data_IF_754028299321
#
_entry.id   IF_754028299321
#
_cell.length_a   1.000
_cell.length_b   1.000
_cell.length_c   1.000
_cell.angle_alpha   90.00
_cell.angle_beta   90.00
_cell.angle_gamma   90.00
#
_symmetry.space_group_name_H-M   'P 1'
#
loop_
_entity.id
_entity.type
_entity.pdbx_description
1 polymer ?
#
# COMPACT_ATOMS: atom_id res chain seq x y z
N UNK A 1 -3.47 -11.66 -15.46
CA UNK A 1 -2.98 -10.61 -15.41
C UNK A 1 -1.47 -11.25 -16.07
N UNK A 2 -1.02 -10.51 -17.20
CA UNK A 2 0.03 -10.87 -17.70
C UNK A 2 0.96 -10.49 -17.14
N UNK A 3 2.31 -11.22 -16.88
CA UNK A 3 3.42 -11.01 -15.87
C UNK A 3 4.22 -9.72 -15.77
N UNK A 4 4.14 -8.73 -16.91
CA UNK A 4 4.81 -7.73 -17.69
C UNK A 4 3.89 -6.66 -17.04
N UNK A 5 3.06 -7.01 -17.00
CA UNK A 5 1.75 -5.66 -16.37
C UNK A 5 1.90 -5.93 -14.99
N UNK A 6 2.14 -7.01 -14.03
CA UNK A 6 2.16 -6.96 -12.69
C UNK A 6 3.30 -6.71 -11.97
N UNK A 7 4.53 -6.93 -12.95
CA UNK A 7 5.59 -6.56 -12.66
C UNK A 7 6.02 -5.11 -12.37
N UNK A 8 5.39 -4.15 -13.63
CA UNK A 8 5.33 -2.69 -13.97
C UNK A 8 4.71 -2.13 -12.42
N UNK A 9 3.36 -2.90 -12.54
CA UNK A 9 2.45 -1.89 -11.00
C UNK A 9 3.04 -2.37 -9.77
N UNK A 10 3.91 -3.65 -9.73
CA UNK A 10 4.59 -3.50 -8.36
C UNK A 10 6.10 -3.02 -8.47
N UNK A 11 6.52 -2.22 -9.21
CA UNK A 11 7.73 -1.50 -9.31
C UNK A 11 7.63 -0.47 -9.42
N UNK A 12 6.02 -0.08 -9.91
CA UNK A 12 5.66 1.02 -8.99
C UNK A 12 5.33 1.87 -8.07
N UNK A 13 4.40 0.53 -7.62
CA UNK A 13 3.64 0.51 -5.93
C UNK A 13 4.99 0.65 -5.06
N UNK A 14 6.28 0.26 -5.47
CA UNK A 14 7.77 0.00 -4.50
C UNK A 14 8.36 1.46 -5.10
N UNK A 15 8.43 2.12 -5.81
CA UNK A 15 8.62 3.27 -6.39
C UNK A 15 8.04 4.32 -5.09
N UNK A 16 6.89 4.55 -5.55
CA UNK A 16 6.18 5.41 -4.77
C UNK A 16 6.34 5.29 -3.13
N UNK A 17 6.17 4.14 -2.84
CA UNK A 17 6.83 4.13 -1.29
C UNK A 17 7.53 4.02 -0.61
N UNK A 18 9.22 4.34 -1.73
CA UNK A 18 10.11 4.68 -1.31
C UNK A 18 10.46 6.28 -1.47
N UNK A 19 9.56 6.87 -2.81
CA UNK A 19 9.69 8.53 -2.73
C UNK A 19 8.59 8.84 -1.68
N UNK A 20 7.53 8.65 -1.07
CA UNK A 20 6.58 8.99 -0.59
C UNK A 20 7.18 8.80 1.18
N UNK A 21 8.12 8.11 1.41
CA UNK A 21 8.19 7.70 2.80
C UNK A 21 9.86 8.79 3.09
N UNK A 22 10.56 9.22 1.42
CA UNK A 22 11.27 10.11 1.98
C UNK A 22 10.84 11.24 2.17
N UNK A 23 9.86 11.63 0.99
CA UNK A 23 9.26 12.89 0.92
C UNK A 23 8.39 13.26 2.56
N UNK A 24 7.80 12.57 3.37
CA UNK A 24 7.56 12.86 4.57
C UNK A 24 8.79 12.94 5.41
N UNK A 25 9.73 12.34 5.25
CA UNK A 25 10.97 12.94 6.34
C UNK A 25 11.42 13.92 5.69
N UNK A 26 11.12 14.67 4.53
CA UNK A 26 12.19 15.74 4.51
C UNK A 26 10.43 17.18 3.75
N UNK A 27 10.58 17.59 2.90
CA UNK A 27 9.00 17.80 1.80
C UNK A 27 7.98 18.42 2.64
N UNK A 28 7.45 17.23 3.09
CA UNK A 28 6.60 17.44 4.41
C UNK A 28 6.46 17.95 5.77
N UNK A 29 7.63 17.56 6.30
CA UNK A 29 8.38 17.58 7.34
C UNK A 29 7.41 18.42 8.55
N UNK A 30 7.56 19.48 7.78
CA UNK A 30 6.59 20.77 8.59
C UNK A 30 5.58 20.48 8.69
N UNK A 31 4.38 20.12 7.75
CA UNK A 31 3.22 19.87 7.45
C UNK A 31 2.72 18.79 8.52
N UNK A 32 3.59 17.81 8.60
CA UNK A 32 3.33 16.73 9.40
C UNK A 32 3.11 17.16 10.75
N UNK A 33 4.33 18.00 11.16
CA UNK A 33 4.55 18.22 12.35
C UNK A 33 3.72 18.86 13.07
N UNK A 34 3.21 19.94 11.78
CA UNK A 34 1.70 21.11 12.57
C UNK A 34 0.18 20.14 12.15
N UNK A 35 0.21 18.99 11.55
CA UNK A 35 -1.15 18.27 11.94
C UNK A 35 -0.72 17.25 13.02
N UNK A 36 0.41 17.14 13.20
CA UNK A 36 0.66 15.82 14.27
C UNK A 36 0.44 14.52 13.43
N UNK A 37 0.58 14.32 12.36
CA UNK A 37 0.36 13.01 11.88
C UNK A 37 1.33 12.27 11.52
N UNK A 38 2.89 12.73 11.78
CA UNK A 38 4.31 12.29 11.10
C UNK A 38 3.96 10.24 11.20
N UNK A 39 2.81 10.22 12.80
CA UNK A 39 3.29 8.83 12.67
C UNK A 39 2.48 7.91 11.75
N UNK A 40 1.18 8.77 11.56
CA UNK A 40 0.25 8.26 10.54
C UNK A 40 0.44 8.34 8.93
N UNK A 41 1.33 9.03 8.17
CA UNK A 41 2.48 8.95 7.38
C UNK A 41 3.34 8.00 7.05
N UNK A 42 3.84 7.64 8.31
CA UNK A 42 5.30 7.02 8.79
C UNK A 42 4.17 4.95 8.67
N UNK A 43 3.17 4.85 8.98
CA UNK A 43 2.61 4.28 9.41
C UNK A 43 1.90 3.98 7.55
N UNK A 44 1.72 4.30 6.90
CA UNK A 44 0.94 4.47 5.59
C UNK A 44 2.15 4.17 4.40
N UNK A 45 3.40 4.74 4.85
CA UNK A 45 4.38 4.60 3.95
C UNK A 45 5.02 2.75 4.18
N UNK A 46 4.82 2.24 5.69
CA UNK A 46 5.59 0.81 6.30
C UNK A 46 4.65 0.33 5.01
N UNK A 47 3.28 -0.09 5.12
CA UNK A 47 2.24 -0.97 4.82
C UNK A 47 2.12 -0.89 3.57
N UNK A 48 2.75 0.21 2.90
CA UNK A 48 2.82 0.49 1.36
C UNK A 48 3.79 -0.29 0.60
N UNK A 49 4.78 0.11 1.71
CA UNK A 49 6.25 -0.36 0.76
C UNK A 49 5.88 -2.34 1.40
N UNK A 50 5.68 -2.80 1.97
CA UNK A 50 5.80 -4.09 2.66
C UNK A 50 4.63 -4.70 1.69
N UNK A 51 3.69 -4.04 0.87
CA UNK A 51 2.63 -4.98 0.31
C UNK A 51 3.50 -4.18 -1.31
N UNK A 52 4.03 -3.52 -1.67
CA UNK A 52 4.83 -3.14 -2.90
C UNK A 52 5.49 -4.59 -2.71
N UNK A 53 6.54 -5.15 -1.98
CA UNK A 53 7.12 -6.22 -2.17
C UNK A 53 6.47 -7.47 -2.22
N UNK A 54 5.05 -7.36 -1.59
CA UNK A 54 4.14 -8.57 -1.73
C UNK A 54 3.99 -8.89 -3.35
N UNK A 55 3.69 -7.58 -3.97
CA UNK A 55 2.81 -7.31 -5.12
C UNK A 55 4.09 -8.07 -6.27
N UNK A 56 5.31 -7.96 -5.87
CA UNK A 56 6.24 -7.98 -6.63
C UNK A 56 6.79 -9.23 -6.72
N UNK A 57 6.45 -10.05 -5.44
CA UNK A 57 6.69 -11.68 -5.32
C UNK A 57 5.42 -12.47 -5.98
N UNK A 58 4.54 -11.57 -6.22
CA UNK A 58 3.57 -12.76 -7.08
C UNK A 58 3.62 -11.73 -8.22
N UNK A 59 4.10 -11.00 -8.82
CA UNK A 59 4.79 -10.82 -10.10
C UNK A 59 5.31 -11.57 -10.61
N UNK A 60 6.49 -12.47 -9.83
CA UNK A 60 7.80 -13.16 -10.32
C UNK A 60 7.30 -14.85 -10.60
N UNK A 61 6.05 -14.74 -10.17
CA UNK A 61 5.49 -16.23 -10.45
C UNK A 61 4.90 -16.49 -12.01
N UNK A 62 5.30 -17.62 -12.51
CA UNK A 62 4.89 -17.96 -13.91
C UNK A 62 3.06 -17.53 -14.14
N UNK A 63 2.29 -17.62 -13.50
CA UNK A 63 1.08 -17.41 -13.03
C UNK A 63 0.37 -16.80 -12.33
N UNK A 64 0.22 -15.29 -12.39
CA UNK A 64 0.03 -14.31 -11.54
C UNK A 64 -1.62 -14.43 -10.85
N UNK A 65 -1.23 -15.23 -9.20
CA UNK A 65 -2.14 -14.83 -8.31
C UNK A 65 -3.32 -13.88 -8.86
N UNK A 66 -4.42 -13.48 -9.52
CA UNK A 66 -5.46 -12.25 -9.90
C UNK A 66 -6.07 -12.21 -8.72
N UNK A 67 -6.64 -12.40 -7.54
CA UNK A 67 -7.44 -12.19 -6.44
C UNK A 67 -6.71 -11.55 -5.34
N UNK A 68 -5.17 -12.76 -5.26
CA UNK A 68 -4.31 -11.67 -4.42
C UNK A 68 -3.41 -10.22 -4.41
N UNK A 69 -3.39 -10.70 -6.07
CA UNK A 69 -2.49 -9.56 -6.55
C UNK A 69 -3.28 -8.46 -5.98
N UNK A 70 -4.82 -8.20 -6.94
CA UNK A 70 -6.14 -7.10 -6.71
C UNK A 70 -6.12 -6.69 -5.40
N UNK A 71 -6.90 -7.63 -4.30
CA UNK A 71 -6.28 -7.53 -3.06
C UNK A 71 -5.64 -6.80 -2.16
N UNK A 72 -4.38 -6.86 -2.66
CA UNK A 72 -3.32 -5.59 -2.18
C UNK A 72 -2.71 -4.71 -2.81
N UNK A 73 -3.34 -4.66 -4.29
CA UNK A 73 -3.01 -3.36 -4.71
C UNK A 73 -4.50 -2.66 -4.25
N UNK A 74 -5.83 -2.99 -4.05
CA UNK A 74 -6.46 -2.50 -3.47
C UNK A 74 -6.31 -1.81 -2.12
N UNK A 75 -5.96 -2.72 -1.74
CA UNK A 75 -5.28 -2.47 0.03
C UNK A 75 -4.74 -0.98 -0.09
N UNK A 76 -3.24 -1.31 -0.44
CA UNK A 76 -2.47 -0.58 -0.63
C UNK A 76 -2.81 1.18 -0.82
N UNK A 77 -3.68 1.04 -1.62
CA UNK A 77 -4.40 2.40 -2.44
C UNK A 77 -5.48 2.82 -1.31
N UNK A 78 -6.53 2.26 -0.59
CA UNK A 78 -7.06 2.75 0.40
C UNK A 78 -6.72 2.66 1.64
N UNK A 79 -5.97 1.95 2.09
CA UNK A 79 -5.29 1.92 3.13
C UNK A 79 -4.26 3.15 3.33
N UNK A 80 -3.26 3.06 2.46
CA UNK A 80 -1.96 3.89 2.61
C UNK A 80 -2.37 5.39 1.68
N UNK A 81 -2.98 5.17 0.80
CA UNK A 81 -3.98 6.07 0.50
C UNK A 81 -4.67 7.42 1.32
N UNK A 82 -5.78 6.61 1.79
CA UNK A 82 -6.32 7.29 2.66
C UNK A 82 -5.30 7.64 4.01
N UNK A 83 -4.56 7.07 4.22
CA UNK A 83 -3.60 7.57 5.37
C UNK A 83 -2.79 8.83 5.11
N UNK A 84 -2.26 9.12 3.75
CA UNK A 84 -1.26 10.28 3.20
C UNK A 84 -2.22 11.31 2.82
N UNK A 85 -3.78 10.99 2.65
CA UNK A 85 -4.24 12.44 2.17
C UNK A 85 -4.48 12.81 3.75
N UNK A 86 -4.99 11.66 4.98
CA UNK A 86 -5.37 12.65 6.08
C UNK A 86 -4.17 13.17 7.03
N UNK A 87 -3.06 12.35 6.68
CA UNK A 87 -1.68 13.05 7.11
C UNK A 87 -1.82 14.55 6.59
N UNK A 88 -1.89 14.88 5.65
CA UNK A 88 -1.55 16.22 5.29
C UNK A 88 -2.58 16.87 4.78
N UNK A 89 -3.71 16.71 4.87
CA UNK A 89 -5.08 17.32 4.75
C UNK A 89 -5.43 17.78 6.16
N UNK A 90 -5.38 16.57 7.24
CA UNK A 90 -5.75 16.86 8.29
C UNK A 90 -7.14 16.37 8.70
N UNK A 91 -7.93 15.55 6.89
CA UNK A 91 -9.59 15.57 6.93
C UNK A 91 -9.55 14.30 7.68
N UNK A 92 -10.20 14.11 9.15
CA UNK A 92 -10.75 12.99 10.18
C UNK A 92 -10.86 12.41 9.40
N UNK A 93 -12.33 12.71 8.86
CA UNK A 93 -13.03 11.24 8.47
C UNK A 93 -12.40 10.22 7.27
N UNK A 94 -11.21 10.87 6.38
CA UNK A 94 -10.52 9.79 5.60
C UNK A 94 -10.27 8.63 6.52
N UNK A 95 -9.95 8.73 7.81
CA UNK A 95 -9.65 7.42 8.70
C UNK A 95 -10.68 6.42 8.33
N UNK A 96 -12.11 6.99 8.29
CA UNK A 96 -12.95 5.59 8.24
C UNK A 96 -12.89 5.00 7.32
N UNK A 97 -12.04 5.18 5.86
CA UNK A 97 -11.58 4.84 4.27
C UNK A 97 -10.88 3.26 4.92
N UNK A 98 -9.23 3.80 6.02
CA UNK A 98 -8.70 2.57 6.14
C UNK A 98 -8.83 1.74 6.55
N UNK A 99 -9.74 1.23 7.60
CA UNK A 99 -10.33 -0.43 7.49
C UNK A 99 -10.65 -0.85 6.47
N UNK A 100 -11.66 -0.07 5.41
CA UNK A 100 -12.00 -0.69 4.27
C UNK A 100 -10.63 -1.38 3.04
N UNK A 101 -9.59 -0.13 3.51
CA UNK A 101 -8.51 -0.83 2.74
C UNK A 101 -7.60 -1.76 3.73
N UNK A 102 -7.58 -1.84 4.89
CA UNK A 102 -7.37 -2.72 6.11
C UNK A 102 -7.37 -3.96 5.83
N UNK A 103 -8.79 -4.04 5.47
CA UNK A 103 -10.22 -5.64 5.23
C UNK A 103 -9.30 -5.86 3.42
N UNK A 104 -9.09 -5.12 2.65
CA UNK A 104 -8.38 -5.64 1.66
C UNK A 104 -6.96 -6.43 1.82
N UNK A 105 -6.55 -5.92 2.52
CA UNK A 105 -4.90 -6.64 2.75
C UNK A 105 -5.00 -7.36 3.51
N UNK A 106 -5.81 -7.76 4.56
CA UNK A 106 -5.96 -8.97 5.31
C UNK A 106 -6.54 -9.99 4.40
N UNK A 107 -7.45 -9.77 3.77
CA UNK A 107 -8.03 -11.11 2.35
C UNK A 107 -7.14 -11.44 1.76
N UNK A 108 -6.30 -10.76 1.30
CA UNK A 108 -4.87 -11.04 0.39
C UNK A 108 -3.81 -11.74 1.18
N UNK A 109 -3.42 -11.74 2.27
CA UNK A 109 -3.21 -12.52 2.85
C UNK A 109 -3.51 -14.05 3.26
N UNK A 110 -4.98 -14.12 3.52
CA UNK A 110 -6.01 -15.17 3.83
C UNK A 110 -5.66 -15.82 2.38
N UNK A 111 -6.42 -15.34 1.40
CA UNK A 111 -6.35 -15.57 -0.16
C UNK A 111 -5.06 -16.47 -0.17
N UNK A 112 -3.93 -15.90 -0.13
CA UNK A 112 -2.46 -16.60 -0.17
C UNK A 112 -2.56 -17.80 0.76
N UNK A 113 -2.78 -17.96 1.75
CA UNK A 113 -3.04 -18.89 2.86
C UNK A 113 -3.64 -20.03 2.39
N UNK A 114 -4.53 -20.03 1.39
CA UNK A 114 -5.72 -21.02 0.47
C UNK A 114 -4.97 -21.43 -0.67
N UNK A 115 -4.04 -21.03 -1.25
CA UNK A 115 -3.83 -20.92 -2.40
C UNK A 115 -2.76 -22.12 -2.46
N UNK A 116 -3.33 -22.87 -4.11
CA UNK A 116 -2.78 -24.20 -4.11
C UNK A 116 -1.30 -23.69 -4.56
N UNK A 117 -0.37 -24.95 -4.43
CA UNK A 117 1.08 -24.82 -4.74
C UNK A 117 0.75 -25.09 -6.01
N UNK A 118 1.80 -24.11 -6.52
CA UNK A 118 1.75 -24.25 -7.88
C UNK A 118 3.44 -25.41 -8.52
#
# INVERSE_FOLDING_TARGET
>A
MPTPLAQRLAALAGFLAVALGAFGAHGLKAVLAQNGTLAVWQTAALYHLVHAVVLLVLAQKAVVARGPFALFGAGIVIFSGSLYALAVTNVQWLGALTPLGGLCLLAGWLALAWQPRA
#
